data_IF_338133590993
#
_entry.id   IF_338133590993
#
_cell.length_a   1.000
_cell.length_b   1.000
_cell.length_c   1.000
_cell.angle_alpha   90.00
_cell.angle_beta   90.00
_cell.angle_gamma   90.00
#
_symmetry.space_group_name_H-M   'P 1'
#
loop_
_entity.id
_entity.type
_entity.pdbx_description
1 polymer ?
#
# COMPACT_ATOMS: atom_id res chain seq x y z
N UNK A 1 3.87 -4.46 13.41
CA UNK A 1 2.25 -3.98 13.67
C UNK A 1 1.56 -2.94 13.05
N UNK A 2 0.33 -3.49 12.63
CA UNK A 2 -0.61 -3.03 12.09
C UNK A 2 -1.48 -1.64 12.44
N UNK A 3 -1.47 -0.29 11.87
CA UNK A 3 -2.05 0.41 11.95
C UNK A 3 -3.12 0.80 11.57
N UNK A 4 -4.64 1.25 12.35
CA UNK A 4 -6.03 0.91 11.62
C UNK A 4 -6.72 2.48 11.86
N UNK A 5 -6.91 3.36 10.91
CA UNK A 5 -7.54 4.50 11.24
C UNK A 5 -8.67 4.48 10.91
N UNK A 6 -9.77 4.61 11.74
CA UNK A 6 -11.60 4.30 11.89
C UNK A 6 -12.17 4.65 12.47
N UNK A 7 -13.15 5.70 12.20
CA UNK A 7 -13.94 6.56 13.16
C UNK A 7 -15.11 5.35 13.97
N UNK A 8 -15.26 4.44 12.86
CA UNK A 8 -16.33 3.61 13.19
C UNK A 8 -16.20 2.04 14.45
N UNK A 9 -16.23 2.76 15.50
CA UNK A 9 -15.98 1.51 16.68
C UNK A 9 -16.03 0.27 16.04
N UNK A 10 -17.10 -0.36 15.62
CA UNK A 10 -17.79 -1.46 15.52
C UNK A 10 -16.93 -2.24 13.75
N UNK A 11 -16.44 -1.59 13.25
CA UNK A 11 -15.62 -2.00 12.21
C UNK A 11 -13.93 -1.70 13.03
N UNK A 12 -13.41 -0.62 13.45
CA UNK A 12 -12.97 -0.99 14.52
C UNK A 12 -12.32 -1.83 14.90
N UNK A 13 -13.23 -2.22 15.99
CA UNK A 13 -12.72 -3.60 16.67
C UNK A 13 -13.35 -4.96 15.85
N UNK A 14 -13.69 -4.94 14.90
CA UNK A 14 -13.81 -6.13 14.11
C UNK A 14 -12.35 -6.32 13.59
N UNK A 15 -12.31 -5.32 12.90
CA UNK A 15 -10.76 -5.25 12.28
C UNK A 15 -9.38 -5.66 13.14
N UNK A 16 -9.34 -5.31 13.95
CA UNK A 16 -8.61 -4.91 14.80
C UNK A 16 -8.37 -6.68 16.03
N UNK A 17 -9.40 -7.31 16.38
CA UNK A 17 -9.72 -8.03 16.27
C UNK A 17 -9.72 -9.42 15.67
N UNK A 18 -9.86 -9.23 14.47
CA UNK A 18 -9.58 -10.14 13.30
C UNK A 18 -8.02 -10.56 12.76
N UNK A 19 -7.24 -9.15 12.78
CA UNK A 19 -5.93 -9.37 12.89
C UNK A 19 -5.35 -9.97 13.83
N UNK A 20 -5.74 -9.30 15.23
CA UNK A 20 -4.95 -10.13 16.17
C UNK A 20 -4.92 -11.69 16.33
N UNK A 21 -6.29 -12.33 16.34
CA UNK A 21 -6.45 -13.54 16.36
C UNK A 21 -5.88 -14.59 14.95
N UNK A 22 -5.41 -13.80 14.44
CA UNK A 22 -4.13 -14.03 13.01
C UNK A 22 -3.25 -14.16 13.13
N UNK A 23 -2.79 -13.43 14.44
CA UNK A 23 -1.18 -13.70 14.83
C UNK A 23 -0.77 -12.05 13.99
N UNK A 24 -1.70 -11.36 13.25
CA UNK A 24 -1.07 -10.07 13.51
C UNK A 24 -1.09 -9.03 14.26
N UNK A 25 0.00 -8.39 15.00
CA UNK A 25 -0.45 -7.26 15.78
C UNK A 25 -0.92 -6.20 15.25
N UNK A 26 -1.94 -5.50 16.06
CA UNK A 26 -2.73 -4.59 15.32
C UNK A 26 -3.54 -3.24 16.39
N UNK A 27 -2.94 -2.12 15.90
CA UNK A 27 -3.78 -0.98 16.88
C UNK A 27 -4.73 -0.35 16.34
N UNK A 28 -5.98 -0.13 16.72
CA UNK A 28 -6.92 0.59 16.29
C UNK A 28 -6.99 2.03 16.45
N UNK A 29 -6.94 3.12 15.88
CA UNK A 29 -7.55 4.85 16.06
C UNK A 29 -8.92 5.55 15.77
N UNK A 30 -9.41 5.96 16.64
CA UNK A 30 -10.34 7.08 16.08
C UNK A 30 -10.13 7.97 15.46
N UNK A 31 -8.93 8.91 16.04
CA UNK A 31 -8.65 10.01 15.58
C UNK A 31 -7.48 9.84 15.02
N UNK A 32 -7.17 11.31 13.99
CA UNK A 32 -5.97 11.64 13.82
C UNK A 32 -4.69 12.07 14.08
N UNK A 33 -5.64 12.63 15.56
CA UNK A 33 -4.69 13.04 16.48
C UNK A 33 -3.99 11.80 17.28
N UNK A 34 -4.73 10.79 17.95
CA UNK A 34 -4.30 9.36 18.51
C UNK A 34 -3.01 8.51 17.33
N UNK A 35 -3.21 8.29 16.22
CA UNK A 35 -2.55 7.63 15.17
C UNK A 35 -1.13 8.34 14.71
N UNK A 36 -1.20 9.90 14.82
CA UNK A 36 -0.19 10.50 14.52
C UNK A 36 0.81 10.60 15.91
N UNK A 37 0.06 10.83 17.02
CA UNK A 37 1.06 10.23 18.40
C UNK A 37 1.34 8.81 18.47
N UNK A 38 0.98 7.70 17.76
CA UNK A 38 1.54 6.74 17.64
C UNK A 38 2.54 6.25 16.55
N UNK A 39 2.44 7.00 15.54
CA UNK A 39 3.16 6.98 14.48
C UNK A 39 4.31 7.70 15.04
N UNK A 40 4.14 8.77 15.82
CA UNK A 40 6.03 9.22 16.26
C UNK A 40 6.77 8.17 17.69
N UNK A 41 5.81 7.30 17.99
CA UNK A 41 6.20 6.55 19.24
C UNK A 41 6.80 5.36 18.13
N UNK A 42 6.45 4.96 17.54
CA UNK A 42 6.59 3.55 16.46
C UNK A 42 5.90 3.65 15.31
N UNK A 43 7.01 3.48 13.88
CA UNK A 43 6.19 3.08 12.69
C UNK A 43 5.71 1.67 12.67
N UNK A 44 4.53 1.96 11.97
CA UNK A 44 3.54 0.20 11.71
C UNK A 44 4.26 -0.26 10.52
N UNK A 45 4.41 -1.68 10.17
CA UNK A 45 4.54 -2.16 8.98
C UNK A 45 3.55 -2.13 7.94
N UNK A 46 2.15 -1.82 8.54
CA UNK A 46 1.42 -1.32 7.57
C UNK A 46 0.01 -0.28 8.30
N UNK A 47 -0.74 0.45 7.12
CA UNK A 47 -1.49 1.54 7.69
C UNK A 47 -3.31 1.28 6.72
N UNK A 48 -4.28 0.77 7.38
CA UNK A 48 -5.44 0.70 6.76
C UNK A 48 -6.00 2.08 7.46
N UNK A 49 -6.65 2.58 6.65
CA UNK A 49 -6.84 4.25 6.62
C UNK A 49 -7.76 4.53 5.94
N UNK A 50 -9.32 5.11 6.45
CA UNK A 50 -10.62 5.43 5.71
C UNK A 50 -10.16 6.94 5.73
N UNK A 51 -10.98 7.34 4.56
CA UNK A 51 -10.84 8.23 3.93
C UNK A 51 -12.18 9.55 4.55
N UNK A 52 -13.10 8.99 5.37
CA UNK A 52 -14.26 9.81 5.97
C UNK A 52 -14.23 9.50 7.27
N UNK A 53 -13.15 10.49 7.75
CA UNK A 53 -12.72 10.44 9.09
C UNK A 53 -13.15 12.30 9.75
N UNK A 54 -13.88 12.09 10.82
CA UNK A 54 -14.30 13.51 11.00
C UNK A 54 -13.11 14.65 11.50
N UNK A 55 -11.97 14.58 11.77
CA UNK A 55 -10.99 15.56 12.10
C UNK A 55 -10.09 15.88 10.81
N UNK A 56 -10.12 15.16 9.50
CA UNK A 56 -8.53 15.16 8.73
C UNK A 56 -9.13 14.18 7.76
N UNK A 57 -9.42 14.72 6.48
CA UNK A 57 -9.68 13.93 5.35
C UNK A 57 -8.50 13.02 5.33
N UNK A 58 -8.80 11.75 5.35
CA UNK A 58 -7.98 10.26 5.01
C UNK A 58 -7.02 10.81 3.94
N UNK A 59 -7.52 11.42 2.54
CA UNK A 59 -6.25 11.58 1.56
C UNK A 59 -5.25 12.48 2.27
N UNK A 60 -5.72 13.89 2.67
CA UNK A 60 -4.68 14.46 3.41
C UNK A 60 -3.62 13.58 4.45
N UNK A 61 -4.09 12.81 5.26
CA UNK A 61 -3.26 12.09 5.82
C UNK A 61 -2.26 11.11 5.18
N UNK A 62 -2.75 10.70 4.09
CA UNK A 62 -2.49 10.00 2.86
C UNK A 62 -0.93 10.45 2.27
N UNK A 63 -1.50 12.13 1.74
CA UNK A 63 -0.13 12.78 1.36
C UNK A 63 0.75 13.42 2.39
N UNK A 64 0.38 13.33 3.88
CA UNK A 64 1.73 13.32 4.76
C UNK A 64 2.55 12.58 5.27
N UNK A 65 1.69 11.27 5.01
CA UNK A 65 2.70 9.98 4.98
C UNK A 65 3.39 10.02 3.55
N UNK A 66 3.15 10.21 2.63
CA UNK A 66 3.90 10.10 1.84
C UNK A 66 5.07 11.00 1.48
N UNK A 67 4.73 12.57 1.92
CA UNK A 67 5.73 13.60 2.29
C UNK A 67 6.88 13.00 3.27
N UNK A 68 6.47 12.38 4.03
CA UNK A 68 7.41 12.21 5.32
C UNK A 68 8.75 11.46 4.80
N UNK A 69 9.70 11.56 4.88
CA UNK A 69 10.99 10.63 4.75
C UNK A 69 11.12 8.79 5.38
N UNK A 70 10.87 8.99 6.19
CA UNK A 70 10.85 7.60 7.12
C UNK A 70 9.57 6.78 6.28
N UNK A 71 8.79 7.41 6.05
CA UNK A 71 6.96 6.83 5.61
C UNK A 71 6.48 7.09 4.08
N UNK A 72 7.39 7.73 3.36
CA UNK A 72 6.73 7.38 1.91
C UNK A 72 6.70 5.93 1.36
N UNK A 73 7.51 4.85 2.08
CA UNK A 73 7.59 3.50 1.95
C UNK A 73 6.73 3.26 2.37
N UNK A 74 6.01 3.54 3.25
CA UNK A 74 4.78 2.66 3.84
C UNK A 74 4.08 2.59 3.49
N UNK A 75 3.59 0.88 3.31
CA UNK A 75 2.30 0.23 2.58
C UNK A 75 1.53 0.70 3.17
N UNK A 76 -0.10 1.39 2.67
CA UNK A 76 -0.93 2.21 2.73
C UNK A 76 -1.98 1.07 2.20
N UNK A 77 -3.35 0.96 3.03
CA UNK A 77 -4.49 0.48 2.50
C UNK A 77 -5.71 1.50 2.50
N UNK A 78 -5.83 2.24 1.72
CA UNK A 78 -7.44 2.71 2.03
C UNK A 78 -8.56 1.81 2.15
N UNK A 79 -9.49 2.12 3.49
CA UNK A 79 -10.80 1.19 3.26
C UNK A 79 -11.61 2.70 3.85
N UNK A 80 -12.55 2.57 2.32
CA UNK A 80 -13.72 3.65 2.33
C UNK A 80 -15.03 3.28 1.61
N UNK A 81 -16.03 4.40 2.17
CA UNK A 81 -17.34 3.67 1.73
C UNK A 81 -17.92 4.76 0.28
N UNK A 82 -16.54 5.32 -0.46
CA UNK A 82 -16.43 6.40 -1.70
C UNK A 82 -16.20 4.45 -2.71
N UNK A 83 -17.18 4.68 -3.37
CA UNK A 83 -17.34 3.12 -4.31
C UNK A 83 -16.58 3.65 -5.51
N UNK A 84 -17.22 5.26 -5.97
CA UNK A 84 -16.75 5.97 -7.42
C UNK A 84 -15.59 5.39 -8.08
N UNK A 85 -15.41 4.98 -9.16
CA UNK A 85 -14.41 4.89 -9.86
C UNK A 85 -13.24 6.26 -9.76
N UNK A 86 -13.63 7.36 -9.61
CA UNK A 86 -12.84 8.69 -9.56
C UNK A 86 -12.53 8.54 -7.82
N UNK A 87 -12.96 8.52 -7.00
CA UNK A 87 -12.19 8.06 -5.10
C UNK A 87 -11.63 7.16 -5.47
N UNK A 88 -11.55 6.09 -6.25
CA UNK A 88 -10.21 5.14 -6.26
C UNK A 88 -9.37 5.39 -6.83
N UNK A 89 -9.45 5.96 -8.00
CA UNK A 89 -8.36 6.67 -8.75
C UNK A 89 -7.76 8.10 -7.96
N UNK A 90 -8.12 9.04 -7.47
CA UNK A 90 -7.67 10.03 -6.56
C UNK A 90 -6.87 9.25 -5.54
N UNK A 91 -7.53 7.97 -4.87
CA UNK A 91 -6.77 7.47 -3.60
C UNK A 91 -5.24 6.90 -3.77
N UNK A 92 -5.53 6.31 -4.94
CA UNK A 92 -4.22 5.81 -6.01
C UNK A 92 -2.94 6.77 -6.40
N UNK A 93 -3.54 7.49 -7.54
CA UNK A 93 -2.66 9.03 -7.44
C UNK A 93 -2.44 9.89 -6.46
N UNK A 94 -3.02 9.63 -5.15
CA UNK A 94 -2.15 10.17 -3.78
C UNK A 94 -1.32 9.04 -3.71
N UNK A 95 -1.03 7.77 -4.16
CA UNK A 95 0.14 7.09 -3.74
C UNK A 95 -0.51 6.16 -2.44
N UNK A 96 -1.27 5.92 -2.88
CA UNK A 96 -2.09 4.74 -1.65
C UNK A 96 -1.85 3.27 -2.79
N UNK A 97 -1.46 2.48 -1.74
CA UNK A 97 -0.74 0.90 -2.52
C UNK A 97 -1.44 0.30 -2.65
N UNK A 98 -3.05 0.20 -2.22
CA UNK A 98 -4.06 -0.46 -2.09
C UNK A 98 -5.54 0.20 -2.09
N UNK A 99 -6.60 -0.54 -2.06
CA UNK A 99 -7.51 0.36 -2.12
C UNK A 99 -9.07 -0.40 -1.15
N UNK A 100 -9.97 -0.95 -0.77
CA UNK A 100 -10.73 -2.15 -0.22
C UNK A 100 -12.48 -0.88 -0.30
N UNK A 101 -13.24 -1.28 -0.95
CA UNK A 101 -14.54 -0.33 -0.78
C UNK A 101 -15.22 -1.24 0.35
N UNK A 102 -16.05 -0.11 1.26
CA UNK A 102 -17.09 -0.79 2.35
C UNK A 102 -18.61 -1.12 1.47
N UNK A 103 -19.22 -1.86 1.93
CA UNK A 103 -18.72 -3.26 3.08
C UNK A 103 -17.91 -4.20 2.55
N UNK A 104 -17.02 -4.66 2.96
CA UNK A 104 -15.74 -5.63 2.52
C UNK A 104 -16.09 -6.97 3.50
N UNK A 105 -15.61 -7.97 2.84
CA UNK A 105 -15.17 -9.31 3.19
C UNK A 105 -13.85 -9.11 3.75
N UNK A 106 -13.54 -9.94 5.43
CA UNK A 106 -12.88 -9.93 6.44
C UNK A 106 -11.71 -10.70 5.57
N UNK A 107 -11.94 -11.98 4.98
CA UNK A 107 -11.22 -12.87 3.39
C UNK A 107 -10.49 -11.91 2.86
N UNK A 108 -11.17 -11.01 1.94
CA UNK A 108 -10.31 -9.98 1.18
C UNK A 108 -9.48 -9.34 1.87
N UNK A 109 -9.64 -8.77 3.35
CA UNK A 109 -9.29 -7.64 3.53
C UNK A 109 -8.11 -8.09 4.28
N UNK A 110 -8.05 -9.19 4.85
CA UNK A 110 -6.71 -10.25 4.93
C UNK A 110 -6.31 -10.53 3.76
N UNK A 111 -5.92 -11.46 3.25
CA UNK A 111 -5.37 -11.49 1.40
C UNK A 111 -4.67 -10.06 0.83
N UNK A 112 -5.37 -8.78 0.77
CA UNK A 112 -4.77 -7.73 0.63
C UNK A 112 -3.56 -7.42 1.68
N UNK A 113 -4.15 -7.42 3.38
CA UNK A 113 -2.68 -7.24 4.19
C UNK A 113 -1.52 -8.19 4.00
N UNK A 114 -2.06 -9.41 3.73
CA UNK A 114 -0.60 -10.03 3.44
C UNK A 114 0.08 -10.13 2.22
N UNK A 115 -0.60 -9.76 1.09
CA UNK A 115 0.57 -9.28 0.10
C UNK A 115 0.86 -8.03 0.64
N UNK A 116 0.10 -6.65 0.92
CA UNK A 116 1.46 -5.48 1.29
C UNK A 116 1.93 -5.81 2.15
N UNK A 117 2.09 -6.91 3.51
CA UNK A 117 3.16 -7.10 4.32
C UNK A 117 4.40 -8.42 3.61
N UNK A 118 3.89 -8.87 2.64
CA UNK A 118 5.08 -9.93 2.03
C UNK A 118 6.19 -9.13 1.28
N UNK A 119 5.87 -8.19 0.92
CA UNK A 119 6.42 -7.30 0.15
C UNK A 119 7.18 -5.85 0.94
N UNK A 120 6.79 -6.18 2.04
CA UNK A 120 7.69 -4.80 3.36
C UNK A 120 8.41 -5.74 4.22
N UNK A 121 8.16 -7.33 4.14
CA UNK A 121 8.95 -8.01 5.38
C UNK A 121 9.76 -8.78 5.07
N UNK A 122 10.12 -8.62 3.61
CA UNK A 122 11.50 -10.11 2.82
C UNK A 122 12.25 -10.17 3.76
N UNK A 123 12.21 -11.07 4.43
CA UNK A 123 13.70 -12.12 4.36
C UNK A 123 13.96 -12.88 2.70
N UNK A 124 14.50 -12.25 1.98
CA UNK A 124 14.40 -12.65 0.76
C UNK A 124 16.17 -13.28 0.89
N UNK A 125 15.82 -14.12 -0.21
CA UNK A 125 17.23 -14.63 -0.96
C UNK A 125 17.74 -13.76 -1.10
N UNK A 126 19.06 -13.94 -1.16
CA UNK A 126 20.06 -12.97 -2.29
C UNK A 126 19.40 -12.78 -3.39
N UNK A 127 18.89 -11.96 -3.72
CA UNK A 127 18.06 -11.29 -4.89
C UNK A 127 19.13 -10.47 -5.24
N UNK A 128 19.74 -10.78 -6.75
CA UNK A 128 21.14 -10.32 -7.22
C UNK A 128 19.54 -8.47 -7.86
N UNK A 129 20.89 -7.71 -7.77
CA UNK A 129 20.28 -6.10 -8.18
C UNK A 129 20.11 -6.31 -9.86
N UNK A 130 18.35 -5.79 -9.74
CA UNK A 130 18.16 -6.35 -11.16
C UNK A 130 18.60 -4.55 -11.95
N UNK A 131 19.46 -4.32 -12.83
CA UNK A 131 19.94 -3.60 -13.95
C UNK A 131 19.54 -3.40 -15.05
N UNK A 132 19.27 -2.64 -15.48
CA UNK A 132 18.49 -2.02 -17.03
C UNK A 132 19.36 -0.72 -17.24
N UNK A 133 19.73 -0.73 -17.94
CA UNK A 133 20.53 0.52 -18.53
C UNK A 133 21.13 1.18 -17.24
N UNK A 134 20.45 2.54 -16.86
CA UNK A 134 20.42 3.55 -15.96
C UNK A 134 20.19 3.32 -14.16
N UNK A 135 18.90 2.65 -14.87
CA UNK A 135 18.45 1.77 -13.69
C UNK A 135 18.77 0.77 -13.07
N UNK A 136 19.04 0.74 -11.53
CA UNK A 136 19.18 -0.06 -10.98
C UNK A 136 18.26 -0.21 -9.48
N UNK A 137 18.10 -1.75 -9.52
CA UNK A 137 16.65 -1.77 -8.45
C UNK A 137 17.51 -3.00 -7.43
N UNK A 138 17.47 -2.28 -5.81
CA UNK A 138 18.15 -3.42 -5.11
C UNK A 138 16.71 -3.88 -4.28
N UNK A 139 16.32 -5.43 -4.40
CA UNK A 139 14.63 -5.48 -4.40
C UNK A 139 15.14 -5.84 -2.69
N UNK A 140 16.23 -6.55 -1.83
CA UNK A 140 16.60 -6.63 -0.58
C UNK A 140 16.13 -5.22 0.44
N UNK A 141 17.19 -4.31 -0.54
CA UNK A 141 16.71 -2.49 0.18
C UNK A 141 15.36 -1.90 -0.24
N UNK A 142 14.84 -2.50 -1.19
CA UNK A 142 13.85 -1.43 -1.19
C UNK A 142 14.55 -0.23 -2.43
N UNK A 143 15.28 -0.16 -3.11
CA UNK A 143 15.93 0.82 -3.23
C UNK A 143 16.06 0.99 -4.77
N UNK A 144 15.96 1.83 -5.94
CA UNK A 144 15.90 2.52 -6.69
C UNK A 144 17.16 3.50 -7.45
N UNK A 145 18.12 3.30 -7.92
CA UNK A 145 18.82 4.15 -8.53
C UNK A 145 18.49 4.47 -10.18
N UNK A 146 18.26 5.20 -10.43
CA UNK A 146 17.73 6.03 -12.07
C UNK A 146 19.83 7.05 -12.27
N UNK A 147 19.97 6.50 -12.90
CA UNK A 147 21.35 7.46 -13.17
C UNK A 147 22.17 7.87 -12.04
N UNK A 148 22.22 6.66 -11.03
CA UNK A 148 23.16 6.74 -9.81
C UNK A 148 22.54 7.56 -8.79
N UNK A 149 21.42 8.25 -9.01
CA UNK A 149 20.41 8.93 -8.06
C UNK A 149 19.21 8.00 -7.30
N UNK A 150 19.14 8.24 -6.19
CA UNK A 150 17.78 7.41 -5.55
C UNK A 150 16.46 7.90 -5.91
N UNK A 151 15.72 7.31 -6.17
CA UNK A 151 14.08 7.46 -6.83
C UNK A 151 13.51 6.68 -5.45
N UNK A 152 12.05 7.63 -4.72
CA UNK A 152 11.65 7.20 -3.63
C UNK A 152 10.40 6.79 -4.81
N UNK A 153 9.72 5.25 -4.11
CA UNK A 153 9.05 5.25 -4.67
C UNK A 153 7.67 4.37 -4.00
N UNK A 154 6.52 4.10 -4.10
CA UNK A 154 5.48 2.89 -2.97
C UNK A 154 5.93 1.80 -3.45
N UNK A 155 5.13 1.40 -2.41
CA UNK A 155 5.19 -0.20 -2.79
C UNK A 155 5.35 -0.87 -3.97
N UNK A 156 3.68 -0.40 -4.30
CA UNK A 156 3.55 -0.53 -5.56
C UNK A 156 4.17 -0.20 -6.63
N UNK A 157 4.61 0.57 -6.72
CA UNK A 157 5.34 1.77 -8.06
C UNK A 157 6.75 0.70 -7.94
N UNK A 158 7.19 0.13 -6.82
CA UNK A 158 8.59 -0.27 -6.58
C UNK A 158 8.36 -1.95 -7.42
N UNK A 159 6.95 -2.72 -7.19
CA UNK A 159 6.75 -3.82 -7.41
C UNK A 159 6.43 -3.93 -9.19
N UNK A 160 5.61 -3.26 -9.65
CA UNK A 160 5.61 -2.68 -10.78
C UNK A 160 6.95 -2.77 -11.90
N UNK A 161 7.63 -1.85 -10.91
CA UNK A 161 8.93 -1.54 -12.02
C UNK A 161 9.74 -2.66 -11.74
N UNK A 162 9.58 -3.63 -10.65
CA UNK A 162 10.62 -4.50 -10.63
C UNK A 162 10.27 -5.87 -11.32
N UNK A 163 8.97 -5.74 -11.68
CA UNK A 163 8.41 -7.11 -12.47
C UNK A 163 8.58 -6.46 -13.75
N UNK A 164 8.59 -5.28 -14.32
CA UNK A 164 8.97 -4.53 -15.55
C UNK A 164 10.31 -5.19 -16.31
N UNK A 165 11.41 -4.44 -15.09
CA UNK A 165 12.78 -4.73 -15.51
C UNK A 165 13.04 -6.43 -15.31
N UNK A 166 12.66 -7.33 -14.41
CA UNK A 166 12.96 -8.37 -14.15
C UNK A 166 12.41 -9.02 -15.47
N UNK A 167 11.33 -8.84 -16.24
CA UNK A 167 10.62 -9.23 -17.55
C UNK A 167 10.74 -8.16 -18.90
N UNK A 168 12.24 -7.74 -18.77
CA UNK A 168 12.74 -7.01 -19.75
C UNK A 168 12.17 -7.52 -20.87
N UNK A 169 11.41 -6.98 -22.20
CA UNK A 169 11.15 -7.00 -23.04
C UNK A 169 9.71 -7.92 -23.55
N UNK A 170 9.42 -8.52 -22.28
CA UNK A 170 8.35 -9.13 -21.87
C UNK A 170 6.84 -8.14 -22.12
N UNK A 171 5.91 -8.59 -22.78
CA UNK A 171 4.26 -7.68 -22.95
C UNK A 171 3.66 -8.37 -21.84
N UNK A 172 3.63 -7.16 -20.85
CA UNK A 172 2.41 -7.79 -19.91
C UNK A 172 0.60 -6.89 -20.45
N UNK A 173 -0.59 -7.79 -20.34
CA UNK A 173 -1.25 -7.13 -20.27
C UNK A 173 -2.12 -6.30 -19.35
N UNK A 174 -2.73 -5.64 -18.79
CA UNK A 174 -3.19 -4.73 -17.86
C UNK A 174 -3.49 -5.95 -16.85
N UNK A 175 -4.42 -6.95 -16.78
CA UNK A 175 -5.24 -7.68 -16.16
C UNK A 175 -3.57 -9.29 -15.45
N UNK A 176 -2.25 -9.15 -16.82
CA UNK A 176 -1.52 -9.94 -15.78
C UNK A 176 -0.70 -8.90 -14.69
N UNK A 177 -0.81 -8.15 -15.31
CA UNK A 177 0.13 -7.18 -14.09
C UNK A 177 -1.11 -6.61 -12.70
N UNK A 178 -2.66 -6.56 -13.00
CA UNK A 178 -3.46 -6.36 -11.88
C UNK A 178 -3.36 -7.74 -10.85
N UNK A 179 -3.13 -8.85 -11.67
CA UNK A 179 -2.79 -10.20 -11.17
C UNK A 179 -2.16 -10.48 -10.51
N UNK A 180 -0.45 -10.04 -11.02
CA UNK A 180 0.65 -10.46 -10.31
C UNK A 180 0.97 -9.78 -8.90
N UNK A 181 0.39 -8.41 -9.14
CA UNK A 181 1.33 -7.67 -8.54
C UNK A 181 -0.24 -6.54 -7.17
N UNK A 182 -1.66 -7.01 -7.19
CA UNK A 182 -2.60 -6.72 -6.46
C UNK A 182 -3.52 -8.16 -6.14
N UNK A 183 -3.33 -8.86 -6.52
CA UNK A 183 -3.79 -10.33 -6.46
C UNK A 183 -4.78 -10.83 -7.21
N UNK A 184 -5.48 -12.26 -7.44
CA UNK A 184 -6.14 -13.17 -8.60
C UNK A 184 -7.66 -11.98 -8.07
N UNK A 185 -8.25 -11.73 -7.17
CA UNK A 185 -9.43 -11.21 -6.42
C UNK A 185 -9.43 -9.55 -6.57
N UNK A 186 -8.66 -8.82 -7.59
CA UNK A 186 -8.49 -7.65 -7.80
C UNK A 186 -9.98 -7.27 -8.68
N UNK A 187 -10.88 -7.01 -7.95
CA UNK A 187 -12.08 -6.40 -8.89
C UNK A 187 -11.91 -4.91 -8.97
N UNK A 188 -10.69 -4.38 -8.79
CA UNK A 188 -10.34 -2.74 -9.54
C UNK A 188 -10.35 -2.85 -11.12
N UNK A 189 -10.43 -2.05 -11.17
CA UNK A 189 -10.92 -0.93 -12.88
C UNK A 189 -9.36 -0.80 -13.54
N UNK A 190 -9.47 -1.51 -14.36
CA UNK A 190 -7.97 -1.30 -15.42
C UNK A 190 -7.34 -0.29 -15.07
N UNK A 191 -7.55 0.75 -15.01
CA UNK A 191 -7.02 2.02 -14.40
C UNK A 191 -5.77 2.38 -13.44
N UNK A 192 -6.12 1.06 -12.53
CA UNK A 192 -4.63 0.69 -11.52
C UNK A 192 -4.29 1.07 -11.88
N UNK A 193 -3.56 0.00 -12.89
CA UNK A 193 -2.02 0.18 -13.45
C UNK A 193 -1.73 1.00 -14.00
N UNK A 194 -2.62 1.67 -14.83
CA UNK A 194 -2.04 3.35 -15.49
C UNK A 194 -2.05 4.05 -14.62
N UNK A 195 -2.72 4.50 -13.46
CA UNK A 195 -1.82 5.22 -12.26
C UNK A 195 -0.53 5.23 -12.31
N UNK A 196 -0.17 4.08 -11.65
CA UNK A 196 0.92 3.94 -11.10
C UNK A 196 2.84 3.89 -12.38
N UNK A 197 1.52 3.40 -13.54
CA UNK A 197 2.64 3.80 -14.45
C UNK A 197 2.69 5.33 -14.93
N UNK A 198 2.07 5.96 -14.73
CA UNK A 198 2.20 7.47 -15.09
C UNK A 198 2.84 8.71 -13.88
N UNK A 199 2.85 7.99 -12.56
CA UNK A 199 3.45 8.61 -11.60
C UNK A 199 4.86 8.27 -11.85
#
# INVERSE_FOLDING_TARGET
>A
MIYFLEDDPSIRKLVIYTLNSQGMEAEGFELPSQFWAAMERQLPSLVLLDLMLPEEDGLHILKRIRAGASTARLPVILITAKGTEYDKVVGLDGGADDYIAKPFGMMELMARIRTALRHSGGEAEPVHALTLGPLRIDPARHQVLAHGREVTLTLKEFQLLSLLVEHAGTVFTRDQLLNTIWGYEFDGASRTVDVHVRT
#
